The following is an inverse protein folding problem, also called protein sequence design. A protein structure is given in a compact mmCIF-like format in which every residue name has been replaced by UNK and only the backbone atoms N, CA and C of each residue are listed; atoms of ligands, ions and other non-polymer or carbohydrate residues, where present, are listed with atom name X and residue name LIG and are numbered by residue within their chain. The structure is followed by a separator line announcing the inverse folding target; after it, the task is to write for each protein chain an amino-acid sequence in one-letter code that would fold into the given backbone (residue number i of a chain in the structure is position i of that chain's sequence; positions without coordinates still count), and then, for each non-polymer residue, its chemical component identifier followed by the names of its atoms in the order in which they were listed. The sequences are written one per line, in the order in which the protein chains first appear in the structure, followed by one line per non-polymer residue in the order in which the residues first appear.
data_IF_492124533504
#
_entry.id   IF_492124533504
#
_cell.length_a   1.000
_cell.length_b   1.000
_cell.length_c   1.000
_cell.angle_alpha   90.00
_cell.angle_beta   90.00
_cell.angle_gamma   90.00
#
_symmetry.space_group_name_H-M   'P 1'
#
loop_
_entity.id
_entity.type
_entity.pdbx_description
1 polymer ?
#
# COMPACT_ATOMS: atom_id res chain seq x y z
N UNK A 1 -5.09 -10.33 -7.62
CA UNK A 1 -6.08 -11.09 -6.95
C UNK A 1 -6.28 -12.37 -7.09
N UNK A 2 -7.16 -13.26 -6.83
CA UNK A 2 -7.25 -14.46 -6.94
C UNK A 2 -8.17 -14.63 -8.41
N UNK A 3 -8.21 -15.40 -9.24
CA UNK A 3 -8.48 -16.27 -10.53
C UNK A 3 -10.04 -17.02 -9.66
N UNK A 4 -11.18 -16.55 -10.55
CA UNK A 4 -12.81 -17.25 -9.94
C UNK A 4 -12.22 -18.92 -10.18
N UNK A 5 -11.69 -19.09 -10.90
CA UNK A 5 -11.25 -20.78 -11.14
C UNK A 5 -10.46 -21.32 -9.96
N UNK A 6 -9.66 -20.52 -9.77
CA UNK A 6 -8.91 -21.21 -8.27
C UNK A 6 -9.93 -21.21 -6.94
N UNK A 7 -11.00 -20.23 -6.48
CA UNK A 7 -11.34 -19.86 -5.80
C UNK A 7 -12.58 -21.31 -5.93
N UNK A 8 -13.03 -21.82 -7.42
CA UNK A 8 -14.05 -22.82 -7.36
C UNK A 8 -13.80 -23.78 -6.89
N UNK A 9 -12.46 -24.05 -7.36
CA UNK A 9 -11.64 -25.14 -7.11
C UNK A 9 -11.45 -25.59 -5.56
N UNK A 10 -11.36 -24.30 -4.77
CA UNK A 10 -11.13 -24.86 -3.47
C UNK A 10 -12.11 -24.53 -3.10
N UNK A 11 -13.06 -24.08 -3.05
CA UNK A 11 -14.42 -23.33 -2.11
C UNK A 11 -16.10 -23.94 -2.58
N UNK A 12 -16.04 -24.18 -4.12
CA UNK A 12 -17.32 -24.53 -5.03
C UNK A 12 -17.53 -23.32 -5.45
N UNK A 13 -18.62 -23.82 -6.87
CA UNK A 13 -18.95 -22.48 -7.31
C UNK A 13 -19.82 -21.56 -6.89
N UNK A 14 -19.99 -20.35 -7.60
CA UNK A 14 -20.02 -19.05 -6.76
C UNK A 14 -19.63 -18.38 -5.26
N UNK A 15 -18.29 -18.97 -5.41
CA UNK A 15 -17.82 -18.49 -3.78
C UNK A 15 -17.48 -16.95 -4.24
N UNK A 16 -16.85 -16.46 -5.69
CA UNK A 16 -16.66 -14.85 -5.88
C UNK A 16 -18.17 -13.98 -5.85
N UNK A 17 -19.04 -14.53 -5.31
CA UNK A 17 -20.05 -13.44 -4.92
C UNK A 17 -20.07 -13.24 -3.37
N UNK A 18 -19.60 -14.16 -2.63
CA UNK A 18 -19.60 -14.06 -1.52
C UNK A 18 -18.55 -13.67 -0.69
N UNK A 19 -17.51 -13.46 -1.32
CA UNK A 19 -15.91 -12.93 -0.94
C UNK A 19 -15.76 -11.44 -1.34
N UNK A 20 -15.19 -11.03 -0.28
CA UNK A 20 -14.91 -9.85 -0.72
C UNK A 20 -13.46 -9.27 -0.99
N UNK A 21 -13.00 -8.47 -1.42
CA UNK A 21 -11.38 -7.94 -1.79
C UNK A 21 -10.54 -8.28 -0.81
N UNK A 22 -11.18 -8.06 0.18
CA UNK A 22 -10.14 -8.00 1.56
C UNK A 22 -9.92 -9.79 2.06
N UNK A 23 -10.98 -9.76 1.68
CA UNK A 23 -10.39 -11.56 2.04
C UNK A 23 -9.94 -12.27 0.63
N UNK A 24 -9.81 -11.63 -0.19
CA UNK A 24 -8.64 -12.48 -1.50
C UNK A 24 -7.56 -11.70 -1.05
N UNK A 25 -7.29 -10.70 -0.36
CA UNK A 25 -5.91 -10.40 0.36
C UNK A 25 -5.50 -11.07 1.05
N UNK A 26 -6.08 -11.32 2.45
CA UNK A 26 -5.74 -12.14 3.49
C UNK A 26 -5.47 -13.54 3.05
N UNK A 27 -6.31 -14.11 1.92
CA UNK A 27 -5.81 -15.54 1.35
C UNK A 27 -4.28 -15.69 0.74
N UNK A 28 -4.17 -14.67 -0.09
CA UNK A 28 -2.68 -14.10 -0.74
C UNK A 28 -2.01 -14.17 -0.12
N UNK A 29 -1.93 -13.26 1.43
CA UNK A 29 -0.85 -13.01 2.20
C UNK A 29 -0.35 -14.58 3.39
N UNK A 30 -1.58 -14.75 3.53
CA UNK A 30 -1.12 -16.44 4.06
C UNK A 30 -1.02 -17.55 3.15
N UNK A 31 -0.77 -17.31 1.78
CA UNK A 31 -0.50 -18.57 0.94
C UNK A 31 -1.14 -19.44 0.83
N UNK A 32 -2.18 -19.15 0.32
CA UNK A 32 -3.74 -20.13 0.45
C UNK A 32 -3.31 -20.57 -1.02
N UNK A 33 -3.09 -19.81 -2.18
CA UNK A 33 -2.60 -20.12 -3.42
C UNK A 33 -1.98 -19.47 -4.07
N UNK A 34 -1.07 -20.04 -4.95
CA UNK A 34 -0.09 -19.97 -6.09
C UNK A 34 -0.14 -18.88 -6.10
N UNK A 35 1.19 -18.21 -7.29
CA UNK A 35 1.33 -17.09 -8.34
C UNK A 35 0.50 -17.45 -9.74
N UNK A 36 0.38 -18.81 -9.86
CA UNK A 36 -0.98 -19.35 -11.11
C UNK A 36 -2.25 -19.17 -10.82
N UNK A 37 -2.36 -19.13 -9.46
CA UNK A 37 -4.37 -18.81 -9.27
C UNK A 37 -4.25 -17.69 -8.97
N UNK A 38 -3.23 -16.54 -8.80
CA UNK A 38 -3.09 -15.37 -9.00
C UNK A 38 -3.78 -14.82 -10.73
N UNK A 39 -4.35 -13.28 -10.86
CA UNK A 39 -4.49 -12.85 -11.97
C UNK A 39 -3.99 -10.57 -11.37
N UNK A 40 -3.47 -10.60 -12.28
CA UNK A 40 -3.07 -9.08 -12.19
C UNK A 40 -4.24 -8.51 -13.18
N UNK A 41 -5.26 -7.34 -12.98
CA UNK A 41 -6.11 -7.19 -13.56
C UNK A 41 -5.56 -5.95 -14.79
N UNK A 42 -5.47 -6.12 -15.69
CA UNK A 42 -4.61 -5.47 -16.58
C UNK A 42 -5.94 -4.83 -17.86
N UNK A 43 -5.81 -3.47 -18.43
CA UNK A 43 -6.72 -2.99 -19.24
C UNK A 43 -8.22 -2.68 -19.03
N UNK A 44 -8.24 -1.76 -19.73
CA UNK A 44 -9.52 -0.95 -19.34
C UNK A 44 -10.72 -1.23 -19.52
N UNK A 45 -11.16 -2.82 -19.77
CA UNK A 45 -12.18 -3.45 -20.23
C UNK A 45 -12.14 -4.45 -19.24
N UNK A 46 -11.22 -4.45 -18.10
CA UNK A 46 -11.55 -5.63 -16.97
C UNK A 46 -11.88 -4.63 -16.16
N UNK A 47 -13.19 -5.14 -15.47
CA UNK A 47 -13.65 -4.73 -14.55
C UNK A 47 -12.92 -4.66 -13.20
N UNK A 48 -12.13 -5.30 -12.99
CA UNK A 48 -11.82 -5.32 -11.93
C UNK A 48 -10.39 -4.56 -11.88
N UNK A 49 -9.79 -3.89 -12.85
CA UNK A 49 -8.51 -3.06 -13.35
C UNK A 49 -9.69 -2.00 -13.03
N UNK A 50 -11.00 -1.64 -13.45
CA UNK A 50 -11.58 -0.26 -12.95
C UNK A 50 -11.63 -0.27 -11.49
N UNK A 51 -12.15 -1.18 -10.55
CA UNK A 51 -12.14 -1.54 -9.25
C UNK A 51 -11.11 -1.30 -8.43
N UNK A 52 -9.90 -1.66 -9.07
CA UNK A 52 -8.86 -1.67 -8.67
C UNK A 52 -8.17 -0.10 -8.72
N UNK A 53 -8.73 0.42 -10.08
CA UNK A 53 -7.86 1.80 -10.01
C UNK A 53 -8.56 2.59 -9.46
N UNK A 54 -10.04 2.55 -8.93
CA UNK A 54 -10.93 3.16 -8.06
C UNK A 54 -10.43 3.32 -6.81
N UNK A 55 -9.48 2.01 -5.99
CA UNK A 55 -9.37 2.02 -4.73
C UNK A 55 -8.09 2.39 -4.56
N UNK A 56 -7.36 2.21 -5.96
CA UNK A 56 -5.81 2.39 -5.64
C UNK A 56 -5.14 3.73 -5.25
N UNK A 57 -5.09 4.02 -4.07
CA UNK A 57 -4.35 5.00 -3.25
C UNK A 57 -2.99 4.74 -2.64
N UNK A 58 -2.42 5.27 -3.86
CA UNK A 58 -0.41 5.28 -3.69
C UNK A 58 -0.14 6.11 -2.64
N UNK A 59 -0.84 7.19 -2.33
CA UNK A 59 -0.81 8.21 -1.12
C UNK A 59 -1.14 7.72 0.03
N UNK A 60 -1.76 6.60 0.47
CA UNK A 60 -2.28 5.56 1.64
C UNK A 60 -1.29 4.24 1.45
N UNK A 61 -0.89 4.37 0.45
CA UNK A 61 0.08 2.75 0.97
C UNK A 61 1.86 3.87 1.02
N UNK A 62 1.89 4.90 0.72
CA UNK A 62 3.12 5.63 1.23
C UNK A 62 3.03 5.75 1.89
N UNK A 63 1.81 6.24 3.33
CA UNK A 63 1.57 6.83 4.39
C UNK A 63 1.72 5.42 5.08
N UNK A 64 1.14 4.40 4.81
CA UNK A 64 1.35 3.25 5.92
C UNK A 64 2.57 2.77 5.75
N UNK A 65 3.32 2.67 5.01
CA UNK A 65 4.85 1.96 4.82
C UNK A 65 6.00 2.88 5.26
N UNK A 66 5.65 4.41 5.27
CA UNK A 66 6.33 5.74 5.93
C UNK A 66 5.93 5.58 7.78
N UNK A 67 5.07 5.23 8.12
CA UNK A 67 4.44 5.51 9.33
C UNK A 67 4.97 4.23 10.29
N UNK A 68 4.88 3.02 9.55
CA UNK A 68 6.21 1.70 9.77
C UNK A 68 7.35 2.02 10.39
N UNK A 69 8.43 2.72 9.27
CA UNK A 69 9.45 2.98 8.77
C UNK A 69 9.50 3.98 10.36
N UNK A 70 8.51 4.67 10.33
CA UNK A 70 8.96 5.83 11.98
C UNK A 70 7.78 5.83 12.70
N UNK A 71 7.91 4.74 13.10
CA UNK A 71 6.77 4.16 14.26
C UNK A 71 7.25 4.77 15.33
N UNK A 72 8.60 4.71 15.76
CA UNK A 72 9.14 5.37 16.64
C UNK A 72 8.97 6.60 16.80
N UNK A 73 8.52 7.87 15.89
CA UNK A 73 8.56 9.65 16.05
C UNK A 73 6.86 9.47 15.76
N UNK A 74 6.14 8.17 15.60
CA UNK A 74 4.78 9.06 15.78
C UNK A 74 4.04 8.84 17.12
N UNK A 75 3.61 9.98 17.46
CA UNK A 75 3.29 10.53 18.56
C UNK A 75 1.62 9.89 18.79
N UNK A 76 1.33 10.08 17.97
CA UNK A 76 -0.41 9.77 17.98
C UNK A 76 -0.73 8.97 17.10
N UNK A 77 -2.51 8.10 17.30
CA UNK A 77 -2.78 7.37 15.99
C UNK A 77 -3.81 8.23 14.83
N UNK A 78 -3.56 9.19 14.94
CA UNK A 78 -3.83 10.65 13.85
C UNK A 78 -3.37 10.96 12.99
N UNK A 79 -1.92 10.26 12.95
CA UNK A 79 -0.93 10.98 11.91
C UNK A 79 0.58 11.50 13.25
N UNK A 80 1.41 11.85 12.48
CA UNK A 80 2.38 12.48 13.29
C UNK A 80 2.89 13.77 11.89
N UNK A 81 3.88 14.48 12.42
CA UNK A 81 5.03 15.45 12.16
C UNK A 81 5.82 15.04 12.28
N UNK A 82 7.14 14.87 11.52
CA UNK A 82 8.57 14.88 11.56
C UNK A 82 8.88 15.86 11.35
N UNK A 83 9.39 17.47 12.25
CA UNK A 83 9.74 18.70 11.84
C UNK A 83 10.85 18.19 11.20
N UNK A 84 12.14 17.21 11.32
CA UNK A 84 13.66 17.35 10.79
C UNK A 84 13.19 16.78 9.51
N UNK A 85 12.41 16.17 9.49
CA UNK A 85 12.53 15.47 7.79
C UNK A 85 11.52 16.11 6.96
N UNK A 86 10.50 17.31 7.74
CA UNK A 86 9.80 18.04 6.45
C UNK A 86 8.68 17.31 5.96
N UNK A 87 8.16 16.15 7.16
CA UNK A 87 7.66 15.25 6.84
C UNK A 87 6.43 15.12 7.44
N UNK A 88 4.88 15.16 6.81
CA UNK A 88 3.66 15.05 7.80
C UNK A 88 2.71 13.52 7.06
N UNK A 89 2.67 13.08 7.80
CA UNK A 89 1.90 11.89 8.13
C UNK A 89 0.43 11.75 8.50
N UNK A 90 -0.65 12.27 7.76
CA UNK A 90 -1.74 12.93 8.17
C UNK A 90 -3.12 11.22 8.11
N UNK A 91 -3.34 11.03 9.07
CA UNK A 91 -4.60 10.48 9.02
C UNK A 91 -6.41 10.81 9.13
N UNK A 92 -7.16 10.81 8.07
CA UNK A 92 -8.26 11.00 8.09
C UNK A 92 -9.24 10.52 9.72
N UNK A 93 -9.76 10.64 10.19
CA UNK A 93 -10.41 10.51 12.12
C UNK A 93 -10.96 9.27 11.52
N UNK A 94 -12.12 9.23 10.63
CA UNK A 94 -13.41 8.48 10.18
C UNK A 94 -12.79 7.69 9.33
N UNK A 95 -11.88 7.91 7.93
CA UNK A 95 -12.21 7.16 6.61
C UNK A 95 -10.41 7.03 6.67
N UNK A 96 -9.72 6.22 6.95
CA UNK A 96 -8.09 5.63 6.95
C UNK A 96 -7.72 5.29 5.46
N UNK A 97 -8.38 5.65 4.32
CA UNK A 97 -8.08 5.26 3.23
C UNK A 97 -8.16 6.77 2.58
N UNK A 98 -8.17 7.83 3.52
CA UNK A 98 -7.82 9.19 3.33
C UNK A 98 -6.21 9.44 3.57
N UNK A 99 -5.59 8.26 4.53
CA UNK A 99 -4.28 8.90 4.79
C UNK A 99 -3.25 9.44 4.12
N UNK A 100 -1.96 9.95 4.12
CA UNK A 100 -1.60 11.03 3.36
C UNK A 100 -0.20 11.30 3.78
N UNK A 101 1.04 11.00 3.29
CA UNK A 101 2.35 11.57 3.71
C UNK A 101 3.01 12.83 2.34
N UNK A 102 3.17 13.54 3.21
CA UNK A 102 3.43 15.19 2.43
C UNK A 102 4.51 15.85 3.11
N UNK A 103 5.63 16.12 1.83
CA UNK A 103 6.48 16.32 2.43
C UNK A 103 6.68 18.00 2.02
N UNK A 104 7.22 19.24 3.23
CA UNK A 104 6.98 20.26 2.99
C UNK A 104 7.49 20.89 1.68
N UNK A 105 8.51 20.16 0.95
CA UNK A 105 8.97 20.27 -0.55
C UNK A 105 10.07 19.70 -1.09
N UNK A 106 10.67 19.50 -1.81
CA UNK A 106 11.64 18.79 -2.84
C UNK A 106 12.75 18.77 -2.21
N UNK A 107 12.85 20.01 -1.42
CA UNK A 107 14.43 20.10 -0.53
C UNK A 107 14.37 18.86 0.45
N UNK A 108 13.32 18.35 1.12
CA UNK A 108 13.05 17.30 2.26
C UNK A 108 13.47 16.33 1.53
N UNK A 109 13.00 15.99 0.03
CA UNK A 109 13.24 14.66 -0.46
C UNK A 109 14.83 13.70 0.39
N UNK A 110 15.99 14.12 -0.42
CA UNK A 110 17.52 13.94 0.02
C UNK A 110 17.45 13.51 1.45
N UNK A 111 16.51 14.38 2.26
CA UNK A 111 16.85 14.40 3.67
C UNK A 111 16.26 12.62 3.94
N UNK A 112 14.57 12.77 3.79
CA UNK A 112 14.03 11.64 3.67
C UNK A 112 14.85 10.59 3.18
N UNK A 113 15.03 10.76 2.20
CA UNK A 113 15.71 9.03 1.44
C UNK A 113 16.89 9.04 2.02
N UNK A 114 17.85 9.57 2.76
CA UNK A 114 19.23 9.30 3.31
C UNK A 114 18.26 8.88 4.80
N UNK A 115 17.38 8.99 5.36
CA UNK A 115 16.63 8.79 6.62
C UNK A 115 16.38 7.30 6.59
N UNK A 116 15.19 7.11 5.12
CA UNK A 116 14.64 5.61 5.02
C UNK A 116 15.67 4.78 4.28
N UNK A 117 17.15 5.16 3.97
CA UNK A 117 18.29 4.15 3.90
C UNK A 117 19.01 3.82 5.11
N UNK A 118 18.96 4.43 5.67
CA UNK A 118 19.77 4.46 7.38
C UNK A 118 18.50 3.15 8.24
N UNK A 119 16.99 3.07 7.55
CA UNK A 119 16.09 2.60 8.49
C UNK A 119 15.64 1.21 7.66
N UNK A 120 15.98 0.93 6.55
CA UNK A 120 15.65 -0.23 5.37
C UNK A 120 16.49 -0.85 4.85
N UNK A 121 16.70 -1.68 4.50
CA UNK A 121 17.52 -2.61 3.57
C UNK A 121 17.49 -2.59 2.02
N UNK A 122 16.04 -2.81 2.47
CA UNK A 122 15.41 -2.72 1.10
C UNK A 122 14.76 -1.48 0.09
N UNK A 123 15.31 -0.31 0.96
CA UNK A 123 15.07 0.56 0.12
C UNK A 123 16.77 1.34 -0.55
N UNK A 124 17.03 1.37 -1.88
CA UNK A 124 17.96 2.03 -2.40
C UNK A 124 17.88 3.37 -2.84
N UNK A 125 18.14 4.62 -2.81
CA UNK A 125 18.50 5.63 -3.55
C UNK A 125 19.28 6.09 -4.18
N UNK A 126 19.38 5.25 -5.63
CA UNK A 126 20.25 5.78 -6.93
C UNK A 126 20.54 7.42 -6.98
N UNK A 127 21.24 7.68 -6.46
CA UNK A 127 21.21 9.13 -6.23
C UNK A 127 21.78 9.30 -7.57
N UNK A 128 20.75 9.94 -8.43
CA UNK A 128 20.95 10.49 -10.19
C UNK A 128 22.06 11.24 -10.21
N UNK A 129 22.42 10.85 -11.22
CA UNK A 129 24.21 11.73 -11.25
C UNK A 129 24.12 12.85 -11.53
N UNK A 130 23.56 14.14 -11.63
CA UNK A 130 23.40 15.56 -12.50
C UNK A 130 24.70 15.42 -13.01
#
# INVERSE_FOLDING_TARGET
MIKTAALERAFGVGTELLLQQPDHWRMIDEGWFTEEDLYEPCGIDDPAFCVWCANYRPETEAHDLLHDLFHDQVAGPFGARIPHLGLELAQHPSTPRYATATLDGDWCLARLAAEVSTRTNWIFINKAVI
#
